data_IF_303425516143
#
_entry.id   IF_303425516143
#
_cell.length_a   1.000
_cell.length_b   1.000
_cell.length_c   1.000
_cell.angle_alpha   90.00
_cell.angle_beta   90.00
_cell.angle_gamma   90.00
#
_symmetry.space_group_name_H-M   'P 1'
#
loop_
_entity.id
_entity.type
_entity.pdbx_description
1 polymer ?
#
# COMPACT_ATOMS: atom_id res chain seq x y z
N UNK A 1 16.16 13.13 -10.90
CA UNK A 1 14.97 11.84 -10.76
C UNK A 1 13.72 11.68 -10.42
N UNK A 2 12.77 12.16 -10.41
CA UNK A 2 11.30 12.45 -9.63
C UNK A 2 10.57 11.74 -10.20
N UNK A 3 10.26 10.99 -8.80
CA UNK A 3 9.82 10.05 -8.73
C UNK A 3 8.08 10.14 -9.05
N UNK A 4 7.85 9.63 -10.28
CA UNK A 4 6.30 9.77 -10.73
C UNK A 4 5.26 9.20 -10.07
N UNK A 5 4.39 9.79 -10.37
CA UNK A 5 3.03 9.79 -10.90
C UNK A 5 2.72 8.32 -9.71
N UNK A 6 2.49 7.89 -8.35
CA UNK A 6 2.10 7.36 -7.47
C UNK A 6 0.92 7.74 -6.88
N UNK A 7 1.07 8.86 -6.25
CA UNK A 7 0.13 9.50 -5.96
C UNK A 7 -1.70 10.10 -6.01
N UNK A 8 -1.55 9.86 -7.89
CA UNK A 8 -2.92 10.27 -8.67
C UNK A 8 -3.78 8.95 -9.24
N UNK A 9 -3.01 7.78 -8.92
CA UNK A 9 -3.93 6.73 -9.64
C UNK A 9 -4.31 5.45 -8.40
N UNK A 10 -4.16 5.53 -7.36
CA UNK A 10 -4.70 4.64 -6.58
C UNK A 10 -6.00 4.69 -5.89
N UNK A 11 -6.81 5.27 -6.58
CA UNK A 11 -8.29 5.31 -5.44
C UNK A 11 -8.42 3.85 -4.40
N UNK A 12 -8.35 4.20 -3.28
CA UNK A 12 -8.21 3.27 -2.61
C UNK A 12 -9.60 2.75 -2.07
N UNK A 13 -10.57 3.08 -2.62
CA UNK A 13 -11.64 2.39 -2.49
C UNK A 13 -12.08 1.60 -3.26
N UNK A 14 -11.09 1.29 -4.46
CA UNK A 14 -11.35 0.14 -5.46
C UNK A 14 -10.34 -0.82 -4.73
N UNK A 15 -9.58 -0.66 -3.83
CA UNK A 15 -8.53 -2.26 -3.24
C UNK A 15 -9.47 -3.46 -3.07
N UNK A 16 -9.39 -4.49 -3.33
CA UNK A 16 -10.05 -5.85 -2.75
C UNK A 16 -9.16 -5.57 -2.08
N UNK A 17 -8.23 -6.00 -1.82
CA UNK A 17 -7.11 -6.62 -0.43
C UNK A 17 -6.40 -5.48 -0.49
N UNK A 18 -5.65 -5.54 0.99
CA UNK A 18 -4.14 -4.77 1.06
C UNK A 18 -3.34 -5.86 1.80
N UNK A 19 -2.35 -6.53 2.01
CA UNK A 19 -1.53 -7.13 2.20
C UNK A 19 0.06 -6.01 3.03
N UNK A 20 0.40 -6.47 4.23
CA UNK A 20 1.77 -5.75 4.13
C UNK A 20 2.94 -6.57 4.61
N UNK A 21 4.18 -6.87 4.00
CA UNK A 21 5.35 -7.55 5.10
C UNK A 21 6.34 -6.56 5.61
N UNK A 22 7.68 -7.15 6.04
CA UNK A 22 8.60 -6.17 6.23
C UNK A 22 8.93 -5.05 5.55
N UNK A 23 9.11 -5.43 3.95
CA UNK A 23 9.52 -4.33 2.98
C UNK A 23 8.57 -3.10 2.13
N UNK A 24 7.11 -3.58 1.81
CA UNK A 24 6.27 -3.56 0.87
C UNK A 24 5.07 -3.73 1.77
N UNK A 25 3.90 -2.19 0.92
CA UNK A 25 2.62 -2.75 1.13
C UNK A 25 2.03 -3.10 -0.24
N UNK A 26 1.64 -4.65 -0.68
CA UNK A 26 0.41 -4.84 -1.71
C UNK A 26 -0.86 -4.24 -1.35
N UNK A 27 -1.36 -3.40 -2.41
CA UNK A 27 -2.38 -2.92 -3.02
C UNK A 27 -3.10 -3.68 -3.62
N UNK A 28 -3.90 -4.35 -3.40
CA UNK A 28 -4.59 -5.12 -4.50
C UNK A 28 -5.78 -4.84 -5.04
N UNK A 29 -5.90 -4.49 -6.49
CA UNK A 29 -7.11 -4.32 -7.11
C UNK A 29 -8.22 -5.71 -7.52
N UNK A 30 -7.55 -6.69 -8.18
CA UNK A 30 -8.01 -7.70 -8.58
C UNK A 30 -7.14 -9.25 -7.92
N UNK A 31 -7.26 -10.28 -8.34
CA UNK A 31 -6.08 -11.50 -8.40
C UNK A 31 -5.43 -11.09 -8.98
N UNK A 32 -5.36 -10.43 -10.21
CA UNK A 32 -3.96 -10.30 -11.03
C UNK A 32 -3.79 -8.91 -11.24
N UNK A 33 -4.24 -7.90 -10.52
CA UNK A 33 -3.99 -6.53 -10.50
C UNK A 33 -3.42 -6.20 -9.20
N UNK A 34 -2.35 -5.24 -9.25
CA UNK A 34 -2.07 -5.10 -7.75
C UNK A 34 -0.84 -4.26 -7.84
N UNK A 35 -0.82 -3.01 -7.05
CA UNK A 35 0.77 -2.40 -6.60
C UNK A 35 1.08 -2.38 -5.79
N UNK A 36 2.55 -2.07 -5.92
CA UNK A 36 3.15 -2.50 -4.44
C UNK A 36 4.16 -0.90 -3.97
N UNK A 37 4.12 -0.92 -3.18
CA UNK A 37 4.97 0.26 -2.52
C UNK A 37 6.11 -0.15 -1.74
N UNK A 38 7.17 0.22 -1.47
CA UNK A 38 8.51 -0.04 -1.01
C UNK A 38 8.27 0.76 0.34
N UNK A 39 8.34 0.32 1.63
CA UNK A 39 8.32 1.11 3.04
C UNK A 39 9.49 1.96 2.92
N UNK A 40 11.09 1.43 2.20
CA UNK A 40 12.01 2.16 2.13
C UNK A 40 11.15 3.97 1.47
N UNK A 41 10.56 3.80 0.54
CA UNK A 41 10.11 4.85 -0.27
C UNK A 41 9.42 6.02 0.71
N UNK A 42 8.98 5.62 1.87
CA UNK A 42 8.60 6.26 2.75
C UNK A 42 9.58 7.32 3.46
N UNK A 43 9.57 8.51 3.43
CA UNK A 43 10.48 9.46 4.06
C UNK A 43 10.85 9.18 5.40
N UNK A 44 9.48 9.26 6.30
CA UNK A 44 9.84 9.00 7.49
C UNK A 44 8.56 8.03 8.15
N UNK A 45 8.69 7.42 9.23
CA UNK A 45 7.86 6.84 10.07
C UNK A 45 6.38 7.44 9.96
N UNK A 46 5.93 8.62 10.12
CA UNK A 46 4.82 9.30 10.17
C UNK A 46 3.91 9.31 8.92
N UNK A 47 4.78 9.61 7.81
CA UNK A 47 4.35 8.93 6.15
C UNK A 47 3.36 7.55 6.18
N UNK A 48 4.77 6.79 6.40
CA UNK A 48 3.83 5.35 6.68
C UNK A 48 3.17 5.38 7.11
N UNK A 49 2.67 6.08 9.07
CA UNK A 49 1.98 5.45 9.67
C UNK A 49 0.66 5.91 9.10
N UNK A 50 0.53 7.04 8.29
CA UNK A 50 -0.22 7.89 7.96
C UNK A 50 -0.85 7.20 6.94
N UNK A 51 -0.39 6.84 5.62
CA UNK A 51 -0.94 5.93 4.56
C UNK A 51 -1.82 4.78 5.30
N UNK A 52 -0.77 3.72 6.54
CA UNK A 52 -1.51 3.11 7.06
C UNK A 52 -2.96 2.96 7.22
N UNK A 53 -3.18 4.12 8.42
CA UNK A 53 -4.37 4.67 8.79
C UNK A 53 -5.65 5.14 7.55
N UNK A 54 -4.68 5.88 6.55
CA UNK A 54 -6.10 6.14 5.06
C UNK A 54 -6.29 4.63 4.87
N UNK A 55 -5.12 3.35 4.52
CA UNK A 55 -5.76 1.99 3.94
C UNK A 55 -6.63 1.17 5.28
N UNK A 56 -6.46 1.49 6.26
CA UNK A 56 -7.30 0.99 7.35
C UNK A 56 -8.55 1.87 7.45
N UNK A 57 -8.90 2.46 7.47
CA UNK A 57 -10.36 3.24 7.34
C UNK A 57 -10.96 2.94 6.11
N UNK A 58 -10.32 2.31 5.15
CA UNK A 58 -11.10 1.37 4.41
C UNK A 58 -10.98 -0.39 4.31
N UNK A 59 -10.03 -0.76 4.21
CA UNK A 59 -9.96 -1.91 4.14
C UNK A 59 -8.93 -3.05 4.75
N UNK A 60 -8.99 -4.03 5.53
CA UNK A 60 -8.32 -5.02 6.34
C UNK A 60 -6.87 -4.81 5.72
N UNK A 61 -5.73 -4.58 6.20
CA UNK A 61 -4.38 -5.01 5.85
C UNK A 61 -4.26 -6.55 6.66
N UNK A 62 -3.93 -7.46 5.71
CA UNK A 62 -3.28 -8.57 6.07
C UNK A 62 -2.13 -8.02 6.36
N UNK A 63 -1.57 -9.00 7.46
CA UNK A 63 -0.40 -9.08 7.86
C UNK A 63 0.10 -10.71 7.84
N UNK A 64 1.25 -10.61 6.59
CA UNK A 64 1.57 -12.06 6.33
C UNK A 64 2.66 -12.35 5.64
N UNK A 65 3.87 -13.30 5.94
CA UNK A 65 4.49 -13.95 5.08
C UNK A 65 4.11 -14.60 3.93
N UNK A 66 3.43 -13.90 3.11
CA UNK A 66 3.54 -14.83 1.47
C UNK A 66 4.23 -16.49 1.69
N UNK A 67 3.39 -17.32 2.02
CA UNK A 67 3.95 -18.76 1.94
C UNK A 67 3.83 -19.23 0.97
#
# INVERSE_FOLDING_TARGET
MSAPELSSKINVDYLVNVWENADFYFLFHDKRNFWYIPKASFQNREQEQYFRAIILKHHKISTGIMK
#
